data_IF_933145378310
#
_entry.id   IF_933145378310
#
_cell.length_a   1.000
_cell.length_b   1.000
_cell.length_c   1.000
_cell.angle_alpha   90.00
_cell.angle_beta   90.00
_cell.angle_gamma   90.00
#
_symmetry.space_group_name_H-M   'P 1'
#
loop_
_entity.id
_entity.type
_entity.pdbx_description
1 polymer ?
#
# COMPACT_ATOMS: atom_id res chain seq x y z
N UNK A 1 2.95 20.24 2.15
CA UNK A 1 4.23 19.52 1.60
C UNK A 1 3.82 17.74 2.14
N UNK A 2 3.03 17.90 3.30
CA UNK A 2 2.33 16.22 3.66
C UNK A 2 1.49 16.03 2.69
N UNK A 3 0.80 16.48 2.04
CA UNK A 3 0.11 15.91 0.91
C UNK A 3 0.92 15.89 -0.77
N UNK A 4 1.89 16.05 -1.29
CA UNK A 4 2.83 15.52 -2.37
C UNK A 4 3.78 14.18 -1.46
N UNK A 5 3.92 14.49 -0.33
CA UNK A 5 5.02 12.96 0.22
C UNK A 5 3.81 11.84 0.37
N UNK A 6 2.40 11.78 0.49
CA UNK A 6 1.69 10.74 0.54
C UNK A 6 1.61 10.21 -0.81
N UNK A 7 1.19 11.09 -1.84
CA UNK A 7 1.07 10.43 -3.07
C UNK A 7 2.44 10.35 -3.92
N UNK A 8 3.70 10.52 -3.81
CA UNK A 8 4.72 9.79 -3.69
C UNK A 8 4.35 8.00 -3.65
N UNK A 9 4.58 7.91 -2.10
CA UNK A 9 4.35 6.99 -1.28
C UNK A 9 3.53 6.11 -1.64
N UNK A 10 2.35 6.01 -2.11
CA UNK A 10 1.31 4.97 -2.88
C UNK A 10 1.81 4.46 -3.72
N UNK A 11 2.43 5.51 -4.77
CA UNK A 11 2.79 4.62 -6.32
C UNK A 11 4.14 3.93 -5.96
N UNK A 12 5.30 4.60 -4.76
CA UNK A 12 6.18 3.82 -4.76
C UNK A 12 5.88 2.79 -4.26
N UNK A 13 4.83 2.26 -3.12
CA UNK A 13 4.97 1.06 -2.50
C UNK A 13 4.11 0.32 -3.29
N UNK A 14 3.16 0.71 -4.20
CA UNK A 14 2.87 -0.15 -5.53
C UNK A 14 3.72 -0.57 -6.59
N UNK A 15 4.73 0.11 -6.63
CA UNK A 15 5.75 -0.35 -7.24
C UNK A 15 7.04 -1.49 -6.73
N UNK A 16 6.84 -1.14 -5.43
CA UNK A 16 8.00 -2.13 -4.80
C UNK A 16 6.64 -3.25 -4.82
N UNK A 17 5.58 -3.62 -4.42
CA UNK A 17 4.94 -4.73 -3.83
C UNK A 17 4.83 -5.25 -5.96
N UNK A 18 4.96 -4.40 -6.96
CA UNK A 18 4.75 -5.02 -8.25
C UNK A 18 6.31 -5.47 -8.42
N UNK A 19 7.16 -4.85 -8.30
CA UNK A 19 8.46 -5.50 -8.23
C UNK A 19 8.72 -6.83 -7.58
N UNK A 20 8.18 -7.03 -6.00
CA UNK A 20 8.25 -8.30 -5.48
C UNK A 20 7.36 -8.94 -6.40
N UNK A 21 6.42 -8.98 -6.64
CA UNK A 21 6.00 -9.92 -6.97
C UNK A 21 6.73 -10.76 -8.50
N UNK A 22 7.23 -9.72 -9.69
CA UNK A 22 8.02 -10.30 -10.56
C UNK A 22 9.20 -11.09 -9.95
N UNK A 23 9.85 -11.11 -8.39
CA UNK A 23 10.96 -12.10 -7.92
C UNK A 23 9.91 -13.19 -7.39
N UNK A 24 8.93 -13.03 -7.08
CA UNK A 24 8.01 -14.09 -7.02
C UNK A 24 7.40 -15.11 -8.49
N UNK A 25 8.21 -14.48 -9.23
CA UNK A 25 7.62 -15.27 -10.48
C UNK A 25 6.31 -15.01 -11.12
N UNK A 26 5.66 -13.77 -10.23
CA UNK A 26 4.19 -13.86 -10.47
C UNK A 26 4.36 -12.90 -12.07
N UNK A 27 2.83 -13.16 -12.66
CA UNK A 27 2.13 -12.28 -13.59
C UNK A 27 2.15 -10.86 -12.97
N UNK A 28 1.95 -9.84 -13.60
CA UNK A 28 2.36 -8.66 -12.88
C UNK A 28 1.87 -7.00 -13.12
N UNK A 29 0.78 -6.84 -12.89
CA UNK A 29 0.39 -5.04 -13.74
C UNK A 29 0.72 -3.84 -12.49
N UNK A 30 1.36 -2.90 -12.84
CA UNK A 30 1.48 -1.94 -12.31
C UNK A 30 0.89 -0.84 -12.77
N UNK A 31 -0.37 0.14 -12.75
CA UNK A 31 -1.06 1.07 -13.24
C UNK A 31 -1.34 2.32 -11.90
N UNK A 32 -0.22 2.75 -12.56
CA UNK A 32 -0.59 4.53 -11.80
C UNK A 32 -1.67 5.24 -12.38
N UNK A 33 -2.63 5.73 -11.51
CA UNK A 33 -3.23 7.12 -12.24
C UNK A 33 -3.36 8.28 -11.11
N UNK A 34 -2.79 9.19 -11.73
CA UNK A 34 -2.67 10.58 -11.37
C UNK A 34 -3.04 11.77 -12.76
N UNK A 35 -4.20 12.59 -11.78
CA UNK A 35 -4.92 13.33 -13.01
C UNK A 35 -3.39 14.72 -13.05
N UNK A 36 -3.94 15.51 -13.73
CA UNK A 36 -3.03 16.44 -14.89
C UNK A 36 -3.38 17.92 -13.31
N UNK A 37 -4.20 17.59 -12.76
CA UNK A 37 -4.31 18.70 -11.76
C UNK A 37 -3.33 18.53 -10.25
N UNK A 38 -2.67 19.73 -10.92
CA UNK A 38 -1.41 20.15 -9.49
C UNK A 38 -1.54 20.49 -8.19
N UNK A 39 -3.10 20.51 -7.69
CA UNK A 39 -3.54 20.50 -6.43
C UNK A 39 -4.65 19.93 -6.42
N UNK A 40 -4.89 18.94 -5.43
CA UNK A 40 -6.49 18.36 -5.05
C UNK A 40 -6.82 17.01 -5.75
N UNK A 41 -5.88 16.60 -6.95
CA UNK A 41 -5.86 15.36 -7.46
C UNK A 41 -5.85 14.09 -7.02
N UNK A 42 -6.31 13.20 -6.94
CA UNK A 42 -6.34 11.83 -6.27
C UNK A 42 -4.91 11.04 -7.22
N UNK A 43 -4.14 10.90 -6.19
CA UNK A 43 -2.69 10.01 -6.70
C UNK A 43 -3.54 8.63 -6.59
N UNK A 44 -3.55 7.50 -7.23
CA UNK A 44 -3.51 6.00 -6.46
C UNK A 44 -2.89 5.10 -7.65
N UNK A 45 -2.62 3.98 -7.39
CA UNK A 45 -2.06 2.97 -8.08
C UNK A 45 -2.99 1.63 -8.54
N UNK A 46 -3.10 0.69 -9.43
CA UNK A 46 -3.63 -0.07 -9.47
C UNK A 46 -2.84 -1.46 -9.40
N UNK A 47 -2.28 -2.35 -8.61
CA UNK A 47 -0.88 -3.49 -8.81
C UNK A 47 -2.04 -4.86 -8.84
N UNK A 48 -1.77 -5.39 -9.35
CA UNK A 48 -2.54 -7.03 -10.04
C UNK A 48 -1.52 -7.84 -9.57
N UNK A 49 -1.30 -8.88 -9.21
CA UNK A 49 -0.09 -9.91 -8.89
C UNK A 49 -1.21 -11.48 -8.92
N UNK A 50 -0.67 -12.03 -9.73
CA UNK A 50 -1.46 -13.48 -10.35
C UNK A 50 -0.46 -14.51 -10.45
N UNK A 51 -0.98 -15.79 -10.02
CA UNK A 51 -0.16 -17.07 -10.87
C UNK A 51 -0.46 -17.48 -12.26
N UNK A 52 -1.58 -16.69 -13.32
CA UNK A 52 -2.26 -16.56 -14.36
C UNK A 52 -2.10 -15.51 -15.64
N UNK A 53 -1.98 -15.23 -16.19
CA UNK A 53 -1.98 -14.44 -17.28
C UNK A 53 -2.72 -13.50 -17.09
N UNK A 54 -2.39 -12.31 -16.89
CA UNK A 54 -3.48 -10.72 -16.75
C UNK A 54 -4.32 -10.95 -18.08
N UNK A 55 -5.35 -10.55 -18.08
CA UNK A 55 -5.53 -10.22 -19.81
C UNK A 55 -6.34 -8.62 -19.58
N UNK A 56 -6.25 -8.47 -18.57
CA UNK A 56 -6.68 -6.73 -18.38
C UNK A 56 -5.59 -6.00 -16.64
N UNK A 57 -5.27 -5.00 -17.07
CA UNK A 57 -4.92 -4.28 -15.49
C UNK A 57 -6.05 -3.32 -15.42
N UNK A 58 -7.11 -3.12 -15.99
CA UNK A 58 -8.43 -2.36 -15.68
C UNK A 58 -9.34 -3.10 -14.82
N UNK A 59 -9.19 -2.73 -13.82
CA UNK A 59 -10.81 -3.08 -12.43
C UNK A 59 -11.82 -2.42 -12.17
N UNK A 60 -12.46 -3.12 -12.28
CA UNK A 60 -13.29 -2.03 -11.95
C UNK A 60 -14.06 -2.53 -10.10
N UNK A 61 -13.16 -3.62 -9.41
CA UNK A 61 -13.66 -3.39 -8.43
C UNK A 61 -12.30 -4.61 -7.74
N UNK A 62 -11.87 -4.49 -6.37
CA UNK A 62 -10.32 -4.45 -5.80
C UNK A 62 -10.88 -5.82 -5.04
N UNK A 63 -9.71 -6.72 -4.93
CA UNK A 63 -9.73 -7.70 -3.99
C UNK A 63 -9.54 -6.59 -2.97
N UNK A 64 -8.09 -6.04 -2.80
CA UNK A 64 -7.54 -5.36 -1.67
C UNK A 64 -7.88 -3.83 -2.03
N UNK A 65 -8.46 -2.99 -0.76
CA UNK A 65 -7.80 -1.48 -1.34
C UNK A 65 -7.18 -1.11 0.28
N UNK A 66 -6.06 -0.07 -0.13
CA UNK A 66 -5.66 0.65 1.04
C UNK A 66 -5.74 2.16 0.20
N UNK A 67 -6.16 2.35 1.39
CA UNK A 67 -7.00 3.79 1.76
C UNK A 67 -6.19 4.87 2.70
N UNK A 68 -5.59 6.04 2.25
CA UNK A 68 -4.46 6.63 3.06
C UNK A 68 -5.30 8.20 3.29
N UNK A 69 -6.38 8.45 2.97
CA UNK A 69 -7.34 9.42 3.06
C UNK A 69 -8.66 9.61 3.12
N UNK A 70 -9.50 10.42 3.51
CA UNK A 70 -11.25 10.50 3.40
C UNK A 70 -11.79 10.38 2.06
N UNK A 71 -10.70 11.48 0.96
CA UNK A 71 -11.73 11.44 -0.18
C UNK A 71 -11.48 10.39 -1.11
N UNK A 72 -10.31 9.21 -0.71
CA UNK A 72 -10.22 7.75 -1.44
C UNK A 72 -11.15 6.76 -0.63
N UNK A 73 -11.37 6.91 0.70
CA UNK A 73 -12.29 6.06 1.09
C UNK A 73 -13.47 6.08 0.59
N UNK A 74 -14.18 7.59 0.39
CA UNK A 74 -15.67 7.80 -0.03
C UNK A 74 -15.45 7.48 -1.76
N UNK A 75 -14.58 7.29 -2.10
CA UNK A 75 -14.37 6.95 -3.71
C UNK A 75 -14.22 5.67 -3.47
N UNK A 76 -13.61 4.84 -3.39
CA UNK A 76 -12.93 3.34 -3.27
C UNK A 76 -13.76 2.59 -2.25
N UNK A 77 -14.01 2.89 -1.09
CA UNK A 77 -14.83 1.64 -0.11
C UNK A 77 -15.85 0.76 -0.95
N UNK A 78 -16.39 1.50 -1.85
CA UNK A 78 -17.86 0.77 -2.44
C UNK A 78 -17.48 -0.22 -3.69
N UNK A 79 -15.52 -0.41 -3.90
CA UNK A 79 -15.29 -0.64 -5.10
C UNK A 79 -14.50 -2.10 -4.83
N UNK A 80 -14.44 -2.33 -3.61
CA UNK A 80 -14.01 -3.45 -2.66
C UNK A 80 -15.21 -4.60 -2.85
N UNK A 81 -14.58 -5.58 -3.40
CA UNK A 81 -15.61 -7.03 -3.72
C UNK A 81 -16.16 -7.35 -2.60
N UNK A 82 -17.46 -7.92 -2.38
CA UNK A 82 -17.80 -8.66 -0.93
C UNK A 82 -16.85 -9.64 -0.35
N UNK A 83 -16.60 -9.75 0.79
CA UNK A 83 -15.59 -10.34 1.40
C UNK A 83 -14.28 -9.45 1.49
N UNK A 84 -14.21 -8.60 0.34
CA UNK A 84 -12.66 -8.56 0.12
C UNK A 84 -12.11 -7.96 1.38
N UNK A 85 -10.78 -7.13 1.61
CA UNK A 85 -10.37 -6.26 2.47
C UNK A 85 -9.93 -4.84 2.09
N UNK A 86 -10.21 -3.98 3.21
CA UNK A 86 -10.00 -2.14 3.09
C UNK A 86 -8.93 -2.42 4.85
N UNK A 87 -7.89 -1.49 3.91
CA UNK A 87 -6.67 -1.62 4.58
C UNK A 87 -6.43 0.32 5.09
N UNK A 88 -6.69 0.52 5.89
CA UNK A 88 -6.48 2.18 6.24
C UNK A 88 -5.60 2.27 7.57
N UNK A 89 -5.10 3.71 6.81
CA UNK A 89 -4.43 4.76 8.26
C UNK A 89 -5.50 5.12 9.05
N UNK A 90 -5.31 5.62 10.17
CA UNK A 90 -5.92 6.01 11.30
C UNK A 90 -6.18 7.24 11.30
N UNK A 91 -4.60 7.93 10.80
CA UNK A 91 -5.04 9.11 10.98
C UNK A 91 -5.27 10.04 9.71
N UNK A 92 -5.63 9.50 9.09
CA UNK A 92 -6.29 10.23 7.44
C UNK A 92 -7.92 10.15 7.28
N UNK A 93 -8.12 9.10 7.60
CA UNK A 93 -9.45 9.12 7.88
C UNK A 93 -10.37 9.15 9.25
N UNK A 94 -11.13 10.07 9.34
CA UNK A 94 -12.07 10.73 10.23
C UNK A 94 -13.48 9.70 10.35
N UNK A 95 -14.17 9.30 8.71
CA UNK A 95 -15.17 8.60 9.31
C UNK A 95 -14.74 7.21 8.60
N UNK A 96 -15.57 6.51 9.58
CA UNK A 96 -14.94 4.59 9.34
C UNK A 96 -15.88 4.12 8.10
N UNK A 97 -15.33 3.10 7.46
CA UNK A 97 -15.77 2.02 6.74
C UNK A 97 -17.07 1.98 7.31
N UNK A 98 -18.58 1.84 6.09
CA UNK A 98 -19.91 1.56 6.17
C UNK A 98 -20.60 0.56 6.14
N UNK A 99 -19.43 -0.25 5.22
CA UNK A 99 -19.91 -1.60 5.00
C UNK A 99 -19.35 -2.69 6.03
N UNK A 100 -19.93 -3.55 5.94
CA UNK A 100 -20.24 -4.65 6.39
C UNK A 100 -19.67 -5.77 6.27
N UNK A 101 -19.84 -6.07 4.72
CA UNK A 101 -19.64 -7.23 4.32
C UNK A 101 -18.58 -7.72 3.26
N UNK A 102 -17.38 -6.47 3.98
CA UNK A 102 -15.99 -6.35 3.76
C UNK A 102 -15.44 -7.07 5.13
N UNK A 103 -13.74 -6.82 4.82
CA UNK A 103 -12.66 -6.82 6.23
C UNK A 103 -12.27 -5.61 6.42
N UNK A 104 -12.24 -5.02 7.34
CA UNK A 104 -11.75 -3.82 7.65
C UNK A 104 -10.87 -3.81 8.70
N UNK A 105 -9.67 -3.09 8.17
CA UNK A 105 -8.58 -3.36 9.00
C UNK A 105 -7.23 -1.82 9.19
N UNK A 106 -6.59 -1.45 10.37
CA UNK A 106 -6.61 -0.41 10.45
C UNK A 106 -4.73 -0.38 11.01
N UNK A 107 -4.31 0.45 10.21
CA UNK A 107 -2.68 0.66 10.71
C UNK A 107 -2.65 1.83 10.94
N UNK A 108 -1.96 2.06 12.22
CA UNK A 108 -1.85 3.52 12.99
C UNK A 108 -0.50 4.19 12.46
N UNK A 109 -0.17 3.68 11.21
CA UNK A 109 1.24 4.24 10.31
C UNK A 109 1.87 5.60 11.05
N UNK A 110 1.25 6.60 10.89
CA UNK A 110 1.32 7.66 11.13
C UNK A 110 2.19 7.68 12.22
N UNK A 111 1.17 7.49 13.22
CA UNK A 111 2.10 7.42 15.11
C UNK A 111 3.48 6.26 14.97
N UNK A 112 3.41 5.11 14.49
CA UNK A 112 4.42 4.44 14.35
C UNK A 112 5.51 5.56 13.92
N UNK A 113 5.29 5.63 12.41
CA UNK A 113 6.68 6.57 12.06
C UNK A 113 6.84 7.78 12.75
N UNK A 114 6.31 8.55 13.65
CA UNK A 114 6.46 9.13 14.55
C UNK A 114 7.22 8.69 15.70
N UNK A 115 7.03 7.50 16.08
CA UNK A 115 7.81 7.48 16.80
C UNK A 115 9.00 6.52 16.53
N UNK A 116 9.31 5.94 15.32
CA UNK A 116 10.55 5.77 14.60
C UNK A 116 11.47 7.18 14.54
N UNK A 117 11.03 8.19 14.34
CA UNK A 117 11.34 9.14 14.05
C UNK A 117 12.05 9.49 12.60
N UNK A 118 11.33 8.82 11.64
CA UNK A 118 10.85 8.54 10.56
C UNK A 118 9.79 8.62 9.47
N UNK A 119 9.14 9.75 9.39
CA UNK A 119 7.88 9.74 8.57
C UNK A 119 7.97 9.29 7.28
N UNK A 120 9.37 8.95 6.97
CA UNK A 120 9.45 8.37 5.50
C UNK A 120 9.04 6.93 5.25
N UNK A 121 9.34 6.40 6.75
CA UNK A 121 9.21 4.57 6.68
C UNK A 121 7.36 4.36 6.89
N UNK A 122 6.41 5.15 6.52
CA UNK A 122 4.97 5.42 6.54
C UNK A 122 4.43 4.19 5.51
N UNK A 123 5.00 4.44 4.44
CA UNK A 123 4.38 3.17 3.45
C UNK A 123 5.12 2.05 3.59
N UNK A 124 6.32 1.81 4.53
CA UNK A 124 6.62 0.10 4.45
C UNK A 124 5.88 -0.19 5.81
N UNK A 125 5.52 0.73 6.93
CA UNK A 125 4.65 0.24 7.78
C UNK A 125 3.06 0.47 7.13
N UNK A 126 2.04 0.87 6.69
CA UNK A 126 0.92 0.53 5.54
C UNK A 126 1.81 -1.14 4.95
N UNK A 127 2.58 -1.27 3.86
CA UNK A 127 3.28 -2.60 3.39
C UNK A 127 3.01 -3.99 4.41
N UNK A 128 3.92 -3.48 5.19
CA UNK A 128 3.89 -4.36 6.19
C UNK A 128 2.86 -5.02 6.77
N UNK A 129 1.87 -4.00 7.00
CA UNK A 129 0.21 -4.52 7.91
C UNK A 129 -0.61 -5.00 6.01
N UNK A 130 -0.20 -4.87 5.35
CA UNK A 130 -1.02 -5.89 4.16
C UNK A 130 -0.54 -6.96 3.80
N UNK A 131 1.09 -7.65 4.16
CA UNK A 131 1.74 -8.54 3.63
C UNK A 131 1.23 -9.37 5.26
N UNK A 132 1.02 -9.07 6.67
CA UNK A 132 0.75 -9.99 7.66
C UNK A 132 -0.93 -10.44 7.16
N UNK A 133 -1.56 -9.35 6.52
CA UNK A 133 -2.80 -10.11 6.19
C UNK A 133 -3.23 -11.08 5.17
N UNK A 134 -2.43 -10.56 4.05
CA UNK A 134 -1.92 -11.40 2.84
C UNK A 134 -0.71 -11.55 2.55
N UNK A 135 -0.19 -12.62 3.03
CA UNK A 135 1.15 -12.97 2.60
C UNK A 135 1.23 -13.30 0.98
N UNK A 136 1.08 -12.51 0.14
CA UNK A 136 0.47 -12.61 -1.47
C UNK A 136 2.20 -12.58 -1.93
N UNK A 137 3.33 -12.25 -1.18
CA UNK A 137 5.03 -12.16 -1.52
C UNK A 137 5.71 -12.64 -0.43
N UNK A 138 6.38 -13.22 -0.18
CA UNK A 138 8.02 -13.24 0.82
C UNK A 138 7.97 -12.21 0.85
N UNK A 139 8.62 -11.81 2.46
CA UNK A 139 9.68 -10.47 3.00
C UNK A 139 11.09 -10.47 2.04
N UNK A 140 11.43 -11.65 1.73
CA UNK A 140 13.21 -11.85 1.10
C UNK A 140 12.76 -10.70 -0.46
N UNK A 141 11.50 -10.77 -1.21
CA UNK A 141 11.32 -10.75 -2.54
C UNK A 141 11.12 -9.27 -2.58
N UNK A 142 10.18 -8.86 -1.13
CA UNK A 142 9.90 -7.67 -0.94
C UNK A 142 11.09 -6.89 -0.36
N UNK A 143 12.12 -6.84 -0.01
CA UNK A 143 13.30 -6.84 0.24
C UNK A 143 14.14 -6.54 -1.25
N UNK A 144 14.19 -7.48 -1.62
CA UNK A 144 14.76 -7.14 -3.71
C UNK A 144 13.95 -6.58 -4.23
N UNK A 145 12.66 -6.72 -4.43
CA UNK A 145 11.88 -5.19 -5.00
C UNK A 145 12.68 -3.91 -4.55
N UNK A 146 12.34 -3.72 -3.45
CA UNK A 146 12.68 -2.57 -2.97
C UNK A 146 13.69 -1.63 -3.14
N UNK A 147 15.20 -2.93 -3.30
CA UNK A 147 16.56 -2.55 -3.80
C UNK A 147 16.16 -2.21 -5.12
N UNK A 148 15.69 -3.11 -5.80
CA UNK A 148 15.42 -2.56 -7.32
C UNK A 148 14.73 -1.37 -7.42
N UNK A 149 13.66 -0.85 -6.87
CA UNK A 149 13.00 -0.03 -6.93
C UNK A 149 13.21 1.51 -6.84
N UNK A 150 14.76 1.49 -5.72
CA UNK A 150 15.78 2.23 -4.86
C UNK A 150 16.65 3.02 -5.36
N UNK A 151 17.12 3.85 -5.94
CA UNK A 151 18.24 4.15 -6.48
C UNK A 151 19.60 3.86 -5.45
N UNK A 152 20.66 3.21 -6.43
CA UNK A 152 21.93 2.94 -4.82
C UNK A 152 22.47 3.76 -4.04
N UNK A 153 22.26 5.05 -4.01
CA UNK A 153 22.94 5.82 -3.00
C UNK A 153 21.76 5.95 -2.00
N UNK A 154 20.77 5.51 -2.10
CA UNK A 154 19.60 4.72 -1.02
C UNK A 154 19.70 3.75 -0.27
N UNK A 155 20.28 3.00 -0.80
CA UNK A 155 20.46 1.09 -0.23
C UNK A 155 21.04 1.36 0.92
N UNK A 156 21.52 1.98 1.61
CA UNK A 156 21.81 2.44 3.29
C UNK A 156 20.15 2.33 3.95
N UNK A 157 19.38 2.49 3.25
CA UNK A 157 18.31 2.77 4.11
C UNK A 157 17.48 1.30 4.07
N UNK A 158 17.65 0.46 3.58
CA UNK A 158 17.09 -0.55 3.23
C UNK A 158 16.61 -1.65 4.65
N UNK A 159 17.70 -1.32 5.64
CA UNK A 159 17.96 -2.11 7.02
C UNK A 159 16.45 -1.21 7.89
N UNK A 160 16.17 -0.11 7.33
CA UNK A 160 15.90 0.53 8.13
C UNK A 160 14.29 0.16 7.73
N UNK A 161 14.23 0.57 6.66
CA UNK A 161 12.84 -0.07 5.50
C UNK A 161 12.27 -1.53 5.78
N UNK A 162 12.77 -1.97 6.18
CA UNK A 162 12.55 -3.99 6.52
C UNK A 162 12.20 -3.72 8.12
N UNK A 163 12.63 -2.53 9.07
CA UNK A 163 12.40 -2.76 10.27
C UNK A 163 11.11 -2.21 10.56
N UNK A 164 10.78 -0.96 9.34
CA UNK A 164 9.31 -0.23 9.44
C UNK A 164 8.28 -1.57 8.61
N UNK A 165 8.19 -2.22 7.34
CA UNK A 165 7.52 -3.22 7.39
C UNK A 165 7.62 -4.77 8.25
N UNK A 166 8.62 -5.01 8.79
CA UNK A 166 8.29 -5.68 10.40
C UNK A 166 7.15 -5.00 11.46
N UNK A 167 7.71 -3.92 11.98
CA UNK A 167 6.24 -2.97 12.68
C UNK A 167 5.20 -2.51 12.12
N UNK A 168 5.17 -2.92 10.59
CA UNK A 168 3.82 -2.54 10.44
C UNK A 168 2.95 -3.65 10.22
N UNK A 169 3.62 -5.24 9.99
CA UNK A 169 2.94 -6.22 10.83
C UNK A 169 2.30 -6.86 11.70
N UNK A 170 2.96 -6.17 12.95
CA UNK A 170 2.72 -6.57 14.28
C UNK A 170 1.68 -4.87 14.75
N UNK A 171 1.43 -3.71 14.02
CA UNK A 171 0.74 -2.86 14.22
C UNK A 171 -1.04 -2.79 14.01
N UNK A 172 -0.98 -3.89 12.64
CA UNK A 172 -2.26 -3.85 11.88
C UNK A 172 -3.12 -4.30 12.83
N UNK A 173 -4.39 -4.41 12.99
CA UNK A 173 -5.63 -4.66 13.92
C UNK A 173 -6.88 -4.80 12.81
N UNK A 174 -7.60 -5.67 13.01
CA UNK A 174 -8.96 -5.93 12.70
C UNK A 174 -10.16 -4.57 13.34
N UNK A 175 -10.82 -4.30 12.94
CA UNK A 175 -12.17 -3.56 13.05
C UNK A 175 -12.85 -4.13 12.82
#
# INVERSE_FOLDING_TARGET
LGDVYKRQGVLSMGKILAYSGLMEGKEVSWMPSYGPEQRGGTANVTVILSDERISSPVLNEYDIAIILNQPSMDKFESKVKPGGILIYDGYGIHTPAKRTDINVYRVDAMDAATEMKNEKAFNMLILGGLLNIVPMVQLENVMLGLKKSLPERHHHLLPMNEAAIKKGMEIIQKI
#
